data_IF_859712880370
#
_entry.id   IF_859712880370
#
_cell.length_a   1.000
_cell.length_b   1.000
_cell.length_c   1.000
_cell.angle_alpha   90.00
_cell.angle_beta   90.00
_cell.angle_gamma   90.00
#
_symmetry.space_group_name_H-M   'P 1'
#
loop_
_entity.id
_entity.type
_entity.pdbx_description
1 polymer ?
#
# COMPACT_ATOMS: atom_id res chain seq x y z
N UNK A 1 -47.67 -34.59 36.89
CA UNK A 1 -46.24 -33.73 36.75
C UNK A 1 -46.91 -32.80 36.02
N UNK A 2 -46.49 -31.60 36.55
CA UNK A 2 -46.76 -30.65 35.62
C UNK A 2 -45.59 -29.68 35.44
N UNK A 3 -45.10 -29.37 34.28
CA UNK A 3 -44.42 -27.69 34.35
C UNK A 3 -43.97 -28.08 32.42
N UNK A 4 -44.15 -27.76 31.47
CA UNK A 4 -44.36 -25.85 31.31
C UNK A 4 -43.06 -25.43 30.34
N UNK A 5 -43.28 -24.77 29.43
CA UNK A 5 -42.17 -24.33 28.37
C UNK A 5 -40.62 -24.08 28.65
N UNK A 6 -39.91 -24.56 27.40
CA UNK A 6 -39.10 -22.96 27.15
C UNK A 6 -38.66 -23.33 25.49
N UNK A 7 -39.64 -22.17 25.02
CA UNK A 7 -38.72 -22.05 23.15
C UNK A 7 -37.41 -21.16 23.24
N UNK A 8 -36.44 -21.76 22.11
CA UNK A 8 -35.32 -21.19 22.17
C UNK A 8 -35.68 -20.67 20.46
N UNK A 9 -36.17 -19.28 21.13
CA UNK A 9 -35.59 -18.90 19.35
C UNK A 9 -34.14 -18.12 19.04
N UNK A 10 -33.79 -19.15 18.28
CA UNK A 10 -32.18 -18.60 18.46
C UNK A 10 -32.41 -17.79 16.75
N UNK A 11 -32.48 -16.39 17.62
CA UNK A 11 -32.65 -15.22 16.42
C UNK A 11 -31.08 -15.05 16.19
N UNK A 12 -31.25 -15.51 14.03
CA UNK A 12 -29.74 -15.62 13.55
C UNK A 12 -29.77 -14.22 13.76
N UNK A 13 -28.86 -13.62 13.83
CA UNK A 13 -28.64 -11.83 13.62
C UNK A 13 -27.57 -12.43 12.28
N UNK A 14 -28.13 -11.77 10.95
CA UNK A 14 -27.79 -11.80 9.97
C UNK A 14 -27.03 -10.22 9.79
N UNK A 15 -25.96 -10.15 10.04
CA UNK A 15 -25.23 -9.18 9.76
C UNK A 15 -25.20 -8.89 8.27
N UNK A 16 -25.82 -7.41 8.05
CA UNK A 16 -25.62 -7.69 6.16
C UNK A 16 -23.96 -7.37 6.61
N UNK A 17 -23.16 -7.93 5.34
CA UNK A 17 -22.11 -7.48 5.14
C UNK A 17 -21.92 -6.51 4.14
N UNK A 18 -22.19 -5.15 4.71
CA UNK A 18 -21.98 -4.10 3.83
C UNK A 18 -20.51 -4.25 3.04
N UNK A 19 -20.71 -4.62 2.04
CA UNK A 19 -19.98 -4.57 0.68
C UNK A 19 -19.40 -3.21 0.36
N UNK A 20 -18.91 -2.18 0.71
CA UNK A 20 -18.39 -1.13 0.42
C UNK A 20 -17.79 -1.33 -0.79
N UNK A 21 -18.30 -1.47 -1.93
CA UNK A 21 -17.35 -1.42 -2.85
C UNK A 21 -16.64 0.31 -3.30
N UNK A 22 -15.43 -0.10 -2.72
CA UNK A 22 -14.79 1.03 -2.75
C UNK A 22 -14.62 1.14 -4.69
N UNK A 23 -15.24 2.57 -5.01
CA UNK A 23 -14.91 2.74 -6.42
C UNK A 23 -13.28 2.56 -7.26
N UNK A 24 -13.23 1.56 -7.71
CA UNK A 24 -12.01 0.86 -8.64
C UNK A 24 -11.49 2.22 -9.42
N UNK A 25 -11.03 3.27 -9.24
CA UNK A 25 -10.52 4.27 -10.04
C UNK A 25 -8.58 4.10 -9.41
N UNK A 26 -8.50 3.40 -10.56
CA UNK A 26 -6.44 3.83 -10.50
C UNK A 26 -6.03 4.76 -9.71
N UNK A 27 -5.18 4.38 -8.69
CA UNK A 27 -4.44 5.70 -7.75
C UNK A 27 -3.54 6.62 -8.65
N UNK A 28 -4.20 7.93 -8.67
CA UNK A 28 -3.11 8.55 -9.28
C UNK A 28 -1.55 8.82 -8.83
N UNK A 29 -0.62 9.44 -9.27
CA UNK A 29 0.47 9.70 -9.15
C UNK A 29 0.22 10.35 -7.74
N UNK A 30 -0.06 11.69 -7.65
CA UNK A 30 -0.49 12.58 -6.48
C UNK A 30 -1.11 11.71 -5.44
N UNK A 31 -2.11 11.14 -5.75
CA UNK A 31 -2.71 10.34 -4.20
C UNK A 31 -1.31 9.45 -3.66
N UNK A 32 -1.08 8.47 -4.22
CA UNK A 32 0.36 7.57 -4.62
C UNK A 32 1.28 8.17 -3.57
N UNK A 33 1.64 9.58 -4.07
CA UNK A 33 2.69 10.41 -3.32
C UNK A 33 2.23 10.97 -2.23
N UNK A 34 1.22 10.97 -1.53
CA UNK A 34 0.39 11.30 -0.75
C UNK A 34 0.57 10.05 0.53
N UNK A 35 -0.50 9.31 0.11
CA UNK A 35 -0.60 8.32 1.05
C UNK A 35 1.15 7.61 1.17
N UNK A 36 1.31 7.36 0.28
CA UNK A 36 2.60 6.25 0.21
C UNK A 36 4.06 7.12 1.48
N UNK A 37 4.24 8.36 0.59
CA UNK A 37 5.32 9.29 1.10
C UNK A 37 5.22 10.63 1.71
N UNK A 38 4.33 11.33 1.71
CA UNK A 38 3.95 12.25 2.83
C UNK A 38 3.06 11.73 3.99
N UNK A 39 2.03 11.15 3.87
CA UNK A 39 1.49 10.28 4.94
C UNK A 39 2.41 9.61 5.87
N UNK A 40 3.69 9.19 5.39
CA UNK A 40 4.38 8.37 6.32
C UNK A 40 4.59 7.27 6.15
N UNK A 41 3.98 6.66 5.03
CA UNK A 41 3.51 4.79 5.26
C UNK A 41 5.35 4.58 4.89
N UNK A 42 5.98 4.99 3.62
CA UNK A 42 6.89 4.82 3.35
C UNK A 42 8.22 4.53 4.37
N UNK A 43 7.98 5.79 4.75
CA UNK A 43 8.94 5.70 6.16
C UNK A 43 9.21 4.97 7.56
N UNK A 44 7.23 4.34 7.91
CA UNK A 44 6.91 3.51 8.33
C UNK A 44 7.55 2.00 7.98
N UNK A 45 7.10 1.43 6.64
CA UNK A 45 7.84 0.29 6.28
C UNK A 45 9.67 0.31 6.63
N UNK A 46 10.58 1.36 6.27
CA UNK A 46 11.54 1.37 5.91
C UNK A 46 12.26 1.59 7.39
N UNK A 47 11.51 1.85 8.22
CA UNK A 47 11.82 1.75 10.00
C UNK A 47 11.59 0.57 10.78
N UNK A 48 10.98 -0.57 9.83
CA UNK A 48 10.18 -1.67 10.66
C UNK A 48 9.50 -1.56 11.51
N UNK A 49 8.33 -0.31 11.43
CA UNK A 49 7.23 -0.02 12.47
C UNK A 49 5.79 -0.53 11.85
N UNK A 50 5.93 -0.78 10.21
CA UNK A 50 4.99 -1.42 9.57
C UNK A 50 4.17 -2.51 9.90
N UNK A 51 3.00 -2.70 9.75
CA UNK A 51 2.34 -3.74 10.56
C UNK A 51 2.58 -5.08 8.51
N UNK A 52 2.42 -6.18 8.85
CA UNK A 52 2.41 -6.84 7.18
C UNK A 52 1.37 -6.17 6.17
N UNK A 53 0.28 -5.76 6.63
CA UNK A 53 -0.95 -4.95 5.86
C UNK A 53 0.00 -3.65 5.18
N UNK A 54 0.26 -2.92 6.29
CA UNK A 54 0.79 -1.60 6.12
C UNK A 54 2.15 -1.93 4.88
N UNK A 55 3.01 -2.98 4.92
CA UNK A 55 4.05 -3.33 4.08
C UNK A 55 3.52 -3.73 2.73
N UNK A 56 2.28 -4.66 2.47
CA UNK A 56 1.45 -4.87 1.24
C UNK A 56 0.77 -3.89 0.57
N UNK A 57 0.28 -2.96 1.29
CA UNK A 57 -0.31 -2.00 0.61
C UNK A 57 1.32 -0.83 0.14
N UNK A 58 1.84 -0.96 0.72
CA UNK A 58 3.07 0.24 0.73
C UNK A 58 3.32 -0.54 -0.81
N UNK A 59 3.52 -1.98 -1.19
CA UNK A 59 4.14 -2.87 -2.58
C UNK A 59 3.36 -2.32 -3.78
N UNK A 60 1.71 -2.72 -2.88
CA UNK A 60 0.86 -2.49 -4.08
C UNK A 60 0.40 -0.85 -4.49
N UNK A 61 0.88 0.32 -3.70
CA UNK A 61 1.16 1.27 -4.22
C UNK A 61 2.32 1.86 -5.23
N UNK A 62 3.56 1.05 -4.72
CA UNK A 62 4.57 0.91 -5.93
C UNK A 62 4.25 0.46 -7.03
N UNK A 63 3.39 -0.87 -6.87
CA UNK A 63 3.35 -1.40 -8.30
C UNK A 63 2.60 -0.37 -8.97
N UNK A 64 1.55 0.37 -8.65
CA UNK A 64 0.87 1.07 -9.38
C UNK A 64 1.30 2.32 -9.66
N UNK A 65 2.50 2.90 -8.94
CA UNK A 65 3.24 3.93 -9.84
C UNK A 65 3.81 3.67 -10.76
N UNK A 66 4.61 2.18 -10.78
CA UNK A 66 5.12 1.86 -11.93
C UNK A 66 4.66 1.90 -13.26
N UNK A 67 3.29 1.30 -12.96
CA UNK A 67 2.34 1.34 -14.27
C UNK A 67 1.72 2.80 -14.54
N UNK A 68 2.08 3.71 -14.19
CA UNK A 68 1.44 5.11 -14.66
C UNK A 68 2.61 6.33 -15.56
N UNK A 69 2.46 6.88 -15.94
CA UNK A 69 3.47 7.27 -16.86
C UNK A 69 4.43 8.86 -16.12
N UNK A 70 5.40 8.94 -16.33
CA UNK A 70 5.65 10.21 -15.70
C UNK A 70 5.15 11.65 -16.05
N UNK A 71 4.61 12.80 -15.72
CA UNK A 71 4.48 13.72 -15.52
C UNK A 71 5.29 14.39 -16.84
N UNK A 72 6.85 14.84 -16.63
CA UNK A 72 7.50 14.71 -17.59
C UNK A 72 9.04 13.85 -17.00
N UNK A 73 9.91 14.41 -18.25
CA UNK A 73 11.20 13.52 -17.83
C UNK A 73 11.47 12.40 -19.05
N UNK A 74 12.29 11.25 -18.68
CA UNK A 74 12.32 10.36 -19.43
C UNK A 74 11.98 9.05 -18.85
N UNK A 75 11.18 8.11 -20.01
CA UNK A 75 10.50 7.09 -19.53
C UNK A 75 11.05 5.87 -18.91
N UNK A 76 12.84 5.85 -19.40
CA UNK A 76 13.38 4.62 -18.69
C UNK A 76 14.43 5.36 -17.34
N UNK A 77 14.13 6.38 -17.22
CA UNK A 77 14.79 6.90 -15.89
C UNK A 77 13.27 5.99 -14.40
N UNK A 78 11.99 6.89 -15.24
CA UNK A 78 11.05 6.46 -14.51
C UNK A 78 11.06 4.76 -14.10
N UNK A 79 10.86 3.97 -15.10
CA UNK A 79 11.03 2.58 -15.04
C UNK A 79 12.17 1.69 -14.09
N UNK A 80 13.48 2.52 -14.20
CA UNK A 80 14.68 2.19 -13.52
C UNK A 80 13.80 2.81 -11.75
N UNK A 81 13.87 3.82 -11.23
CA UNK A 81 13.54 4.25 -10.17
C UNK A 81 12.35 3.83 -9.65
N UNK A 82 11.20 3.40 -10.22
CA UNK A 82 9.89 2.77 -9.72
C UNK A 82 10.09 0.91 -9.71
N UNK A 83 10.65 0.96 -10.37
CA UNK A 83 11.64 -0.39 -10.08
C UNK A 83 12.07 -1.22 -8.58
N UNK A 84 12.96 -0.61 -8.98
CA UNK A 84 13.97 -0.51 -7.90
C UNK A 84 13.17 -0.30 -6.18
N UNK A 85 11.77 0.74 -6.49
CA UNK A 85 11.21 0.86 -5.36
C UNK A 85 10.21 0.04 -4.83
N UNK A 86 9.53 -0.79 -6.11
CA UNK A 86 8.88 -2.10 -6.54
C UNK A 86 9.57 -3.21 -5.32
N UNK A 87 10.93 -3.31 -6.04
CA UNK A 87 11.89 -4.62 -5.21
C UNK A 87 12.26 -4.32 -4.25
N UNK A 88 12.23 -2.83 -3.25
CA UNK A 88 12.39 -2.96 -1.81
C UNK A 88 11.29 -2.97 -1.28
N UNK A 89 9.81 -2.27 -1.61
CA UNK A 89 8.94 -2.78 -0.95
C UNK A 89 8.52 -4.20 -0.94
N UNK A 90 8.72 -5.11 -1.88
CA UNK A 90 8.66 -6.49 -1.80
C UNK A 90 9.44 -7.17 -0.81
N UNK A 91 10.52 -6.78 -1.07
CA UNK A 91 11.62 -7.39 0.44
C UNK A 91 11.15 -7.00 1.59
N UNK A 92 10.50 -5.95 2.00
CA UNK A 92 9.53 -5.40 3.14
C UNK A 92 8.71 -6.45 3.67
N UNK A 93 7.52 -6.09 2.53
CA UNK A 93 6.56 -7.11 2.43
C UNK A 93 6.66 -8.49 2.97
N UNK A 94 7.86 -9.43 2.32
CA UNK A 94 8.19 -10.77 2.63
C UNK A 94 8.90 -10.60 3.85
N UNK A 95 9.56 -9.60 4.75
CA UNK A 95 9.92 -9.61 5.80
C UNK A 95 11.72 -9.61 5.71
N UNK A 96 12.15 -9.22 5.21
CA UNK A 96 13.49 -9.49 4.63
C UNK A 96 14.77 -8.35 5.59
N UNK A 97 15.37 -8.65 5.77
CA UNK A 97 16.01 -8.19 7.11
C UNK A 97 16.49 -6.68 6.47
N UNK A 98 17.43 -6.98 5.37
CA UNK A 98 18.05 -6.06 4.49
C UNK A 98 17.00 -4.80 3.91
N UNK A 99 15.56 -5.05 3.92
CA UNK A 99 14.35 -4.46 3.32
C UNK A 99 14.76 -2.59 3.99
N UNK A 100 15.14 -2.56 5.30
CA UNK A 100 15.12 -1.22 5.40
C UNK A 100 16.06 -0.24 4.75
N UNK A 101 17.29 -1.16 4.45
CA UNK A 101 18.36 -0.47 3.62
C UNK A 101 17.92 -0.22 2.36
N UNK A 102 17.72 -1.03 1.77
CA UNK A 102 16.96 -1.28 0.40
C UNK A 102 15.70 -0.10 0.50
N UNK A 103 15.41 0.02 0.93
CA UNK A 103 13.62 1.47 0.71
C UNK A 103 14.26 2.50 1.14
N UNK A 104 15.59 3.23 2.17
CA UNK A 104 16.23 3.97 2.53
C UNK A 104 17.18 4.44 0.89
N UNK A 105 17.69 3.45 0.42
CA UNK A 105 17.95 3.58 -0.92
C UNK A 105 17.39 3.98 -2.10
N UNK A 106 16.36 2.99 -2.28
CA UNK A 106 15.02 3.85 -3.27
C UNK A 106 14.47 4.72 -3.01
N UNK A 107 14.15 5.03 -1.92
CA UNK A 107 12.92 6.28 -1.58
C UNK A 107 14.41 7.70 -1.73
N UNK A 108 14.63 7.47 -2.91
CA UNK A 108 15.16 8.83 -2.91
C UNK A 108 14.80 10.00 -3.92
N UNK A 109 13.85 10.75 -2.64
CA UNK A 109 12.79 11.66 -3.28
C UNK A 109 13.52 12.63 -4.14
N UNK A 110 14.85 13.14 -4.09
CA UNK A 110 15.63 14.12 -5.46
C UNK A 110 15.85 13.34 -6.46
N UNK A 111 16.30 12.21 -6.86
CA UNK A 111 16.58 11.49 -7.84
C UNK A 111 15.24 11.23 -8.61
N UNK A 112 13.88 11.60 -7.90
CA UNK A 112 12.74 10.97 -8.76
C UNK A 112 11.90 12.20 -8.96
N UNK A 113 11.62 13.00 -7.86
CA UNK A 113 11.32 14.06 -8.48
C UNK A 113 11.84 15.42 -9.42
N UNK A 114 13.19 15.52 -9.28
CA UNK A 114 14.31 16.63 -10.06
C UNK A 114 13.86 16.39 -11.33
N UNK A 115 13.72 14.71 -12.00
CA UNK A 115 13.31 14.77 -13.69
C UNK A 115 12.00 14.28 -13.65
N UNK A 116 10.95 14.17 -12.74
CA UNK A 116 9.59 13.79 -12.77
C UNK A 116 8.29 14.86 -12.71
N UNK A 117 8.89 15.27 -11.22
CA UNK A 117 7.82 16.02 -10.39
C UNK A 117 7.81 17.37 -10.97
N UNK A 118 6.42 17.68 -11.86
CA UNK A 118 6.29 19.14 -12.37
C UNK A 118 6.94 19.90 -11.75
#
# INVERSE_FOLDING_TARGET
MSWRYAAVVALLLMVPASVARADDEKPTIKSIMKVAFKDGLAQKVATGGASAEESQQFLKLCQALKELKPPKGDAESWEMLTKSLVDAAQAAADGQEDAPALLRKATNCKSCHGPHKP
#
